data_IF_476326548709
#
_entry.id   IF_476326548709
#
_cell.length_a   1.000
_cell.length_b   1.000
_cell.length_c   1.000
_cell.angle_alpha   90.00
_cell.angle_beta   90.00
_cell.angle_gamma   90.00
#
_symmetry.space_group_name_H-M   'P 1'
#
loop_
_entity.id
_entity.type
_entity.pdbx_description
1 polymer ?
#
# COMPACT_ATOMS: atom_id res chain seq x y z
N UNK A 1 -8.53 3.13 -32.66
CA UNK A 1 -7.81 2.35 -32.04
C UNK A 1 -7.01 3.46 -31.51
N UNK A 2 -6.72 3.76 -30.07
CA UNK A 2 -5.94 5.02 -29.41
C UNK A 2 -4.75 3.96 -28.98
N UNK A 3 -3.68 4.75 -28.78
CA UNK A 3 -2.62 4.11 -28.08
C UNK A 3 -2.58 3.45 -26.96
N UNK A 4 -3.81 3.96 -26.00
CA UNK A 4 -3.62 2.66 -24.84
C UNK A 4 -4.05 1.41 -25.27
N UNK A 5 -5.51 1.43 -26.04
CA UNK A 5 -5.87 0.08 -26.98
C UNK A 5 -4.85 -0.60 -27.31
N UNK A 6 -3.43 -0.16 -27.83
CA UNK A 6 -2.41 -1.15 -28.06
C UNK A 6 -1.49 -0.96 -27.04
N UNK A 7 -1.40 -0.25 -25.87
CA UNK A 7 -0.97 -1.01 -24.51
C UNK A 7 -1.41 -2.00 -23.73
N UNK A 8 -3.01 -1.94 -23.92
CA UNK A 8 -3.96 -3.26 -23.51
C UNK A 8 -3.25 -4.06 -23.80
N UNK A 9 -3.54 -4.09 -25.56
CA UNK A 9 -3.23 -5.15 -26.54
C UNK A 9 -2.23 -5.81 -26.28
N UNK A 10 -1.28 -5.15 -26.15
CA UNK A 10 0.50 -5.45 -26.48
C UNK A 10 0.40 -6.46 -24.60
N UNK A 11 0.18 -6.28 -23.35
CA UNK A 11 0.01 -6.55 -22.30
C UNK A 11 -0.17 -7.73 -22.48
N UNK A 12 -1.57 -7.79 -22.94
CA UNK A 12 -2.13 -9.42 -23.22
C UNK A 12 -1.89 -10.14 -23.44
N UNK A 13 -0.82 -10.11 -24.72
CA UNK A 13 -0.34 -11.03 -25.64
C UNK A 13 0.94 -11.36 -24.81
N UNK A 14 1.89 -10.45 -24.60
CA UNK A 14 2.70 -10.69 -23.94
C UNK A 14 2.65 -11.81 -22.50
N UNK A 15 1.59 -11.47 -21.92
CA UNK A 15 0.73 -12.27 -20.66
C UNK A 15 0.57 -13.52 -21.28
N UNK A 16 0.05 -13.99 -22.78
CA UNK A 16 -0.22 -15.07 -23.00
C UNK A 16 1.32 -16.37 -23.41
N UNK A 17 2.17 -15.33 -23.50
CA UNK A 17 3.36 -15.85 -24.09
C UNK A 17 3.97 -15.83 -22.39
N UNK A 18 3.84 -15.75 -21.46
CA UNK A 18 4.51 -15.33 -19.73
C UNK A 18 5.28 -14.44 -20.25
N UNK A 19 5.19 -13.66 -20.53
CA UNK A 19 6.16 -12.14 -20.64
C UNK A 19 5.54 -11.29 -19.80
N UNK A 20 5.90 -10.56 -18.66
CA UNK A 20 5.67 -9.82 -17.57
C UNK A 20 6.14 -8.60 -18.36
N UNK A 21 4.91 -7.36 -19.00
CA UNK A 21 5.11 -5.77 -19.23
C UNK A 21 5.70 -4.91 -17.94
N UNK A 22 5.87 -4.16 -17.85
CA UNK A 22 5.74 -2.95 -17.24
C UNK A 22 5.84 -1.70 -17.90
N UNK A 23 5.13 -0.90 -17.29
CA UNK A 23 5.45 1.20 -17.54
C UNK A 23 5.64 1.58 -15.94
N UNK A 24 7.06 2.29 -16.36
CA UNK A 24 7.39 2.72 -15.47
C UNK A 24 8.00 4.09 -15.47
N UNK A 25 8.82 4.99 -14.63
CA UNK A 25 8.90 6.41 -14.48
C UNK A 25 8.41 7.39 -15.78
N UNK A 26 7.11 7.26 -15.32
CA UNK A 26 5.79 8.51 -16.33
C UNK A 26 5.20 9.24 -15.06
N UNK A 27 4.78 10.14 -15.83
CA UNK A 27 4.22 11.27 -14.71
C UNK A 27 2.73 10.60 -14.52
N UNK A 28 2.00 10.81 -13.62
CA UNK A 28 0.97 10.49 -13.10
C UNK A 28 0.25 10.82 -14.09
N UNK A 29 -0.53 11.83 -14.54
CA UNK A 29 -1.00 12.77 -15.52
C UNK A 29 -1.38 11.55 -16.52
N UNK A 30 -0.23 10.85 -17.11
CA UNK A 30 -0.05 9.54 -17.61
C UNK A 30 -1.31 8.53 -17.39
N UNK A 31 -1.44 8.24 -16.49
CA UNK A 31 -2.70 7.41 -15.56
C UNK A 31 -3.89 8.18 -15.94
N UNK A 32 -4.01 9.48 -15.75
CA UNK A 32 -5.22 10.26 -15.64
C UNK A 32 -5.65 9.78 -17.72
N UNK A 33 -4.71 9.87 -18.52
CA UNK A 33 -5.09 9.09 -19.66
C UNK A 33 -5.62 8.00 -19.94
N UNK A 34 -4.53 7.18 -19.28
CA UNK A 34 -4.89 5.97 -19.56
C UNK A 34 -6.44 5.38 -19.01
N UNK A 35 -6.57 6.21 -17.54
CA UNK A 35 -8.30 5.99 -17.28
C UNK A 35 -8.94 6.34 -18.02
N UNK A 36 -9.07 7.41 -18.98
CA UNK A 36 -10.08 7.85 -19.63
C UNK A 36 -9.49 7.47 -20.78
N UNK A 37 -8.82 6.87 -21.44
CA UNK A 37 -8.96 5.88 -22.41
C UNK A 37 -9.54 4.20 -22.48
N UNK A 38 -9.49 4.05 -21.11
CA UNK A 38 -10.30 2.63 -20.75
C UNK A 38 -9.37 1.38 -20.49
N UNK A 39 -7.77 2.22 -20.78
CA UNK A 39 -6.85 1.11 -20.06
C UNK A 39 -6.50 1.34 -18.73
N UNK A 40 -7.41 1.97 -17.43
CA UNK A 40 -7.75 1.30 -16.35
C UNK A 40 -6.97 0.00 -15.81
N UNK A 41 -6.92 -1.17 -16.49
CA UNK A 41 -6.67 -2.27 -16.30
C UNK A 41 -5.12 -2.02 -16.23
N UNK A 42 -3.95 -1.21 -16.85
CA UNK A 42 -2.66 -1.28 -16.67
C UNK A 42 -2.68 -1.06 -15.58
N UNK A 43 -2.96 -0.44 -14.71
CA UNK A 43 -3.17 0.54 -13.86
C UNK A 43 -3.56 -0.27 -12.67
N UNK A 44 -4.38 -1.44 -12.47
CA UNK A 44 -4.83 -2.22 -11.40
C UNK A 44 -4.13 -3.24 -11.46
N UNK A 45 -3.96 -4.06 -12.39
CA UNK A 45 -2.91 -5.01 -12.74
C UNK A 45 -1.35 -5.05 -12.44
N UNK A 46 -1.28 -3.68 -12.23
CA UNK A 46 -0.01 -3.25 -11.85
C UNK A 46 1.24 -3.54 -13.00
N UNK A 47 0.37 -2.89 -14.32
CA UNK A 47 1.74 -3.45 -15.14
C UNK A 47 2.45 -1.86 -14.81
N UNK A 48 1.48 -0.53 -15.01
CA UNK A 48 1.94 0.66 -14.54
C UNK A 48 2.61 0.56 -12.82
N UNK A 49 3.51 1.16 -13.25
CA UNK A 49 4.61 1.18 -11.39
C UNK A 49 5.12 2.77 -11.51
N UNK A 50 5.14 3.06 -10.17
CA UNK A 50 5.86 4.64 -10.64
C UNK A 50 7.46 4.23 -11.14
N UNK A 51 7.85 3.63 -10.38
CA UNK A 51 9.56 3.18 -10.72
C UNK A 51 10.04 1.83 -10.63
N UNK A 52 11.15 2.00 -12.06
CA UNK A 52 11.44 1.04 -12.08
C UNK A 52 11.78 -0.21 -10.95
N UNK A 53 12.07 0.33 -9.99
CA UNK A 53 12.40 -0.38 -8.85
C UNK A 53 11.13 -0.88 -8.16
N UNK A 54 10.04 -0.88 -8.74
CA UNK A 54 8.69 -0.69 -7.93
C UNK A 54 8.48 -2.06 -8.87
N UNK A 55 8.64 -2.10 -10.41
CA UNK A 55 8.52 -3.23 -11.29
C UNK A 55 9.18 -4.54 -10.75
N UNK A 56 10.89 -3.72 -10.89
CA UNK A 56 11.54 -5.31 -10.20
C UNK A 56 11.47 -5.85 -9.10
N UNK A 57 10.69 -5.49 -7.99
CA UNK A 57 10.29 -6.08 -6.44
C UNK A 57 9.38 -6.99 -7.02
N UNK A 58 8.04 -6.39 -8.07
CA UNK A 58 7.49 -8.07 -8.78
C UNK A 58 7.56 -8.39 -8.99
N UNK A 59 8.64 -9.07 -9.39
CA UNK A 59 9.03 -9.79 -10.17
C UNK A 59 10.56 -10.56 -9.24
N UNK A 60 10.55 -10.01 -7.89
CA UNK A 60 11.29 -10.52 -6.71
C UNK A 60 12.65 -10.36 -7.17
N UNK A 61 13.38 -9.13 -7.87
CA UNK A 61 14.12 -8.90 -7.96
C UNK A 61 14.63 -7.23 -7.50
N UNK A 62 15.56 -7.32 -6.37
CA UNK A 62 16.06 -6.71 -5.46
C UNK A 62 17.64 -6.30 -5.31
N UNK A 63 17.70 -4.70 -5.00
CA UNK A 63 19.10 -4.43 -5.10
C UNK A 63 19.91 -5.46 -3.99
N UNK A 64 21.01 -5.42 -4.50
CA UNK A 64 22.15 -5.06 -5.84
C UNK A 64 21.84 -5.28 -6.85
N UNK A 65 21.47 -4.70 -8.26
CA UNK A 65 20.71 -5.12 -8.74
C UNK A 65 21.86 -5.67 -10.01
N UNK A 66 21.99 -6.88 -10.65
CA UNK A 66 23.07 -7.35 -11.29
C UNK A 66 23.19 -6.18 -12.86
N UNK A 67 24.13 -5.27 -12.86
CA UNK A 67 24.15 -4.39 -13.70
C UNK A 67 25.43 -4.90 -14.39
N UNK A 68 25.69 -4.99 -15.55
CA UNK A 68 27.04 -4.93 -16.27
C UNK A 68 27.59 -4.21 -16.17
N UNK A 69 27.24 -2.70 -15.69
CA UNK A 69 28.77 -1.85 -15.36
C UNK A 69 27.84 -1.27 -14.13
N UNK A 70 28.54 -1.69 -12.62
CA UNK A 70 28.34 -1.32 -11.59
C UNK A 70 29.17 -0.07 -11.11
N UNK A 71 28.80 1.30 -12.03
CA UNK A 71 29.20 2.32 -11.18
C UNK A 71 28.19 3.32 -10.27
N UNK A 72 29.02 3.65 -9.60
CA UNK A 72 28.51 4.36 -8.23
C UNK A 72 27.59 5.21 -8.85
N UNK A 73 27.62 5.91 -9.65
CA UNK A 73 26.77 7.08 -10.30
C UNK A 73 24.95 5.86 -10.85
N UNK A 74 25.62 4.56 -11.40
CA UNK A 74 24.19 3.73 -11.61
C UNK A 74 23.36 3.16 -10.27
N UNK A 75 24.11 3.53 -9.26
CA UNK A 75 23.51 3.17 -8.06
C UNK A 75 22.98 4.36 -7.21
N UNK A 76 23.30 5.84 -7.73
CA UNK A 76 23.01 6.82 -7.36
C UNK A 76 21.64 7.15 -7.96
N UNK A 77 21.23 6.88 -9.43
CA UNK A 77 20.09 6.62 -9.59
C UNK A 77 19.20 6.12 -9.53
N UNK A 78 19.39 4.41 -9.05
CA UNK A 78 18.01 3.77 -8.55
C UNK A 78 17.95 4.30 -7.51
N UNK A 79 19.02 5.09 -6.08
CA UNK A 79 18.51 5.76 -4.94
C UNK A 79 17.90 6.79 -4.96
N UNK A 80 18.23 7.87 -6.19
CA UNK A 80 16.95 9.02 -6.18
C UNK A 80 15.43 8.74 -6.83
N UNK A 81 15.50 7.49 -7.42
CA UNK A 81 14.15 7.24 -8.09
C UNK A 81 13.36 7.07 -6.78
N UNK A 82 13.86 6.15 -6.38
CA UNK A 82 13.33 5.84 -5.03
C UNK A 82 12.59 7.04 -3.86
N UNK A 83 13.49 8.28 -4.15
CA UNK A 83 13.31 9.09 -3.04
C UNK A 83 12.22 10.20 -4.00
N UNK A 84 10.75 10.19 -4.14
CA UNK A 84 10.20 10.94 -4.79
C UNK A 84 9.06 10.94 -3.57
N UNK A 85 8.93 11.79 -2.74
CA UNK A 85 7.60 11.68 -1.98
C UNK A 85 6.20 11.61 -1.75
N UNK A 86 5.52 11.62 -3.36
CA UNK A 86 4.30 10.37 -3.90
C UNK A 86 4.37 8.97 -3.57
N UNK A 87 3.59 8.76 -3.15
CA UNK A 87 3.29 7.36 -3.07
C UNK A 87 2.61 6.29 -3.95
N UNK A 88 2.86 5.51 -4.36
CA UNK A 88 2.11 4.54 -5.49
C UNK A 88 0.42 5.16 -5.88
N UNK A 89 -0.56 4.87 -5.07
CA UNK A 89 -1.61 5.28 -5.07
C UNK A 89 -1.79 6.94 -5.40
N UNK A 90 -0.94 7.68 -4.91
CA UNK A 90 -1.40 9.27 -5.36
C UNK A 90 -1.32 9.79 -6.78
N UNK A 91 0.39 8.84 -6.79
CA UNK A 91 0.66 8.88 -8.21
C UNK A 91 -0.10 7.98 -9.05
N UNK A 92 -0.42 6.81 -8.85
CA UNK A 92 -1.17 6.39 -9.84
C UNK A 92 -2.77 7.09 -10.07
N UNK A 93 -3.61 7.78 -9.57
CA UNK A 93 -4.78 7.96 -9.19
C UNK A 93 -5.25 9.55 -9.07
N UNK A 94 -4.40 10.21 -8.71
CA UNK A 94 -3.87 11.40 -8.10
C UNK A 94 -5.04 12.20 -7.40
N UNK A 95 -6.46 12.55 -7.72
CA UNK A 95 -7.32 13.56 -6.93
C UNK A 95 -8.25 12.10 -6.22
N UNK A 96 -8.27 11.06 -6.84
CA UNK A 96 -8.88 9.91 -6.95
C UNK A 96 -8.37 8.59 -5.95
N UNK A 97 -7.04 9.30 -5.55
CA UNK A 97 -6.44 8.36 -4.76
C UNK A 97 -7.16 7.84 -3.18
N UNK A 98 -7.99 8.63 -3.08
CA UNK A 98 -8.48 8.09 -1.49
C UNK A 98 -9.52 7.26 -1.72
N UNK A 99 -10.74 7.50 -2.94
CA UNK A 99 -11.42 6.58 -3.74
C UNK A 99 -10.85 5.24 -3.81
N UNK A 100 -9.94 5.04 -4.92
CA UNK A 100 -9.44 4.02 -5.28
C UNK A 100 -8.84 3.10 -3.93
N UNK A 101 -8.28 3.81 -3.12
CA UNK A 101 -7.58 3.17 -1.48
C UNK A 101 -8.89 2.63 -0.68
N UNK A 102 -9.96 3.37 -0.70
CA UNK A 102 -11.19 3.02 -0.03
C UNK A 102 -11.79 1.53 -0.66
N UNK A 103 -12.04 1.62 -1.96
CA UNK A 103 -12.32 0.31 -3.20
C UNK A 103 -11.29 -0.69 -2.86
N UNK A 104 -10.19 -0.45 -3.04
CA UNK A 104 -9.07 -1.35 -2.44
C UNK A 104 -9.11 -2.52 -1.06
N UNK A 105 -9.38 -1.83 0.05
CA UNK A 105 -9.48 -2.00 1.28
C UNK A 105 -10.88 -2.65 1.42
N UNK A 106 -11.91 -2.25 0.83
CA UNK A 106 -12.96 -3.59 0.90
C UNK A 106 -12.83 -4.16 -0.11
N UNK A 107 -12.04 -4.56 -1.27
CA UNK A 107 -11.63 -6.18 -1.82
C UNK A 107 -10.54 -6.58 -0.76
N UNK A 108 -9.56 -6.14 -0.37
CA UNK A 108 -9.02 -6.33 1.43
C UNK A 108 -9.65 -7.36 2.25
N UNK A 109 -10.81 -6.58 2.27
CA UNK A 109 -11.41 -7.05 3.46
C UNK A 109 -12.11 -8.67 3.36
N UNK A 110 -13.21 -8.12 1.98
CA UNK A 110 -13.43 -8.87 1.45
C UNK A 110 -12.75 -10.20 0.88
N UNK A 111 -11.12 -10.41 0.85
CA UNK A 111 -10.58 -11.95 0.39
C UNK A 111 -9.64 -12.34 1.58
N UNK A 112 -10.09 -11.38 2.76
CA UNK A 112 -9.13 -11.30 3.98
C UNK A 112 -9.33 -12.60 4.79
N UNK A 113 -8.65 -13.55 5.16
CA UNK A 113 -8.63 -15.02 5.99
C UNK A 113 -7.91 -14.61 7.48
N UNK A 114 -8.43 -15.29 8.24
CA UNK A 114 -8.05 -14.90 10.25
C UNK A 114 -6.21 -15.20 9.93
N UNK A 115 -5.94 -16.28 9.18
CA UNK A 115 -3.95 -16.82 8.80
C UNK A 115 -3.50 -15.25 8.82
N UNK A 116 -4.28 -14.78 7.34
CA UNK A 116 -3.75 -13.34 6.67
C UNK A 116 -3.52 -12.15 7.56
N UNK A 117 -4.74 -12.07 9.01
CA UNK A 117 -4.42 -11.39 9.71
C UNK A 117 -3.20 -11.13 10.57
N UNK A 118 -3.14 -12.58 11.05
CA UNK A 118 -2.15 -13.21 12.16
C UNK A 118 -0.82 -12.85 11.51
N UNK A 119 -0.55 -13.09 10.30
CA UNK A 119 0.36 -12.93 9.33
C UNK A 119 1.13 -11.52 8.56
N UNK A 120 -0.07 -10.43 9.31
CA UNK A 120 0.40 -9.02 8.68
C UNK A 120 1.05 -8.34 9.71
N UNK A 121 1.15 -8.75 10.62
CA UNK A 121 2.59 -7.86 11.28
C UNK A 121 3.85 -8.25 10.70
N UNK A 122 4.35 -9.66 10.19
CA UNK A 122 5.26 -10.08 9.50
C UNK A 122 5.02 -9.76 8.06
N UNK A 123 4.67 -8.86 7.58
CA UNK A 123 4.35 -8.62 6.44
C UNK A 123 4.08 -9.25 5.10
N UNK A 124 3.33 -10.53 5.29
CA UNK A 124 3.11 -11.59 4.70
C UNK A 124 1.79 -11.31 3.75
N UNK A 125 1.07 -10.20 4.29
CA UNK A 125 -0.11 -10.02 3.49
C UNK A 125 0.17 -9.61 2.24
N UNK A 126 1.61 -8.21 2.31
CA UNK A 126 1.63 -7.68 1.24
C UNK A 126 2.11 -9.10 -0.08
N UNK A 127 2.68 -10.34 0.38
CA UNK A 127 3.76 -10.76 -0.40
C UNK A 127 2.28 -11.85 -1.11
N UNK A 128 1.36 -12.45 -0.59
CA UNK A 128 0.28 -12.88 -0.74
C UNK A 128 -1.04 -12.64 -1.25
N UNK A 129 -1.52 -11.47 -1.59
CA UNK A 129 -2.88 -10.44 -1.40
C UNK A 129 -2.92 -11.05 -2.68
N UNK A 130 -4.16 -11.88 -2.70
CA UNK A 130 -4.72 -12.65 -3.85
C UNK A 130 -5.71 -12.14 -4.96
N UNK A 131 -5.57 -10.72 -4.79
CA UNK A 131 -5.81 -9.40 -5.27
C UNK A 131 -5.46 -9.52 -6.83
N UNK A 132 -3.91 -9.97 -6.84
CA UNK A 132 -3.22 -9.64 -8.38
C UNK A 132 -3.26 -8.31 -8.23
N UNK A 133 -3.91 -6.81 -7.56
CA UNK A 133 -3.70 -5.71 -7.80
C UNK A 133 -2.28 -5.34 -6.83
N UNK A 134 -1.25 -4.66 -7.58
CA UNK A 134 -0.10 -4.12 -7.14
C UNK A 134 0.43 -5.71 -5.78
N UNK A 135 1.47 -6.33 -6.70
CA UNK A 135 2.29 -7.34 -6.01
C UNK A 135 2.71 -7.28 -4.42
N UNK A 136 3.33 -5.64 -4.08
CA UNK A 136 3.32 -4.95 -3.33
C UNK A 136 3.34 -3.50 -2.93
N UNK A 137 2.50 -3.12 -1.83
CA UNK A 137 2.53 -1.69 -1.73
C UNK A 137 3.80 -1.11 -0.84
N UNK A 138 3.94 -0.02 -1.02
CA UNK A 138 4.66 1.07 -0.56
C UNK A 138 4.58 0.95 0.69
N UNK A 139 5.96 1.09 1.71
CA UNK A 139 5.52 1.61 3.43
C UNK A 139 4.48 2.41 3.51
N UNK A 140 4.34 3.46 2.76
CA UNK A 140 3.62 4.69 3.08
C UNK A 140 1.79 4.31 2.69
N UNK A 141 1.98 3.79 1.40
CA UNK A 141 0.66 3.11 0.89
C UNK A 141 -0.12 2.16 1.95
N UNK A 142 1.04 1.13 2.82
CA UNK A 142 0.70 0.26 3.74
C UNK A 142 0.09 0.64 4.56
N UNK A 143 0.25 1.62 5.17
CA UNK A 143 0.22 2.56 6.35
C UNK A 143 -1.80 3.27 6.50
N UNK A 144 -1.50 3.68 5.10
CA UNK A 144 -2.62 4.01 4.72
C UNK A 144 -4.10 2.93 4.20
N UNK A 145 -3.82 1.80 3.48
CA UNK A 145 -3.96 0.77 4.48
C UNK A 145 -4.85 0.09 5.18
N UNK A 146 -3.56 0.44 6.35
CA UNK A 146 -3.90 -0.01 7.66
C UNK A 146 -4.53 0.65 8.44
N UNK A 147 -4.95 2.29 8.27
CA UNK A 147 -5.73 2.87 8.78
C UNK A 147 -7.09 2.90 8.11
N UNK A 148 -7.10 2.51 6.87
CA UNK A 148 -8.69 2.38 6.41
C UNK A 148 -9.21 0.91 6.95
N UNK A 149 -7.99 -0.07 7.26
CA UNK A 149 -9.09 -1.56 8.02
C UNK A 149 -9.27 -0.94 9.48
N UNK A 150 -8.62 -0.11 10.04
CA UNK A 150 -8.94 0.06 11.42
C UNK A 150 -10.32 1.02 11.28
N UNK A 151 -10.75 1.92 10.19
CA UNK A 151 -12.15 2.29 10.23
C UNK A 151 -13.10 1.42 10.39
N UNK A 152 -12.61 0.48 9.11
CA UNK A 152 -13.62 -1.08 9.42
C UNK A 152 -13.31 -2.15 9.96
N UNK A 153 -12.75 -1.83 11.71
CA UNK A 153 -12.49 -3.06 12.10
C UNK A 153 -13.25 -3.56 12.93
N UNK A 154 -14.25 -2.95 13.14
CA UNK A 154 -15.78 -4.26 13.50
C UNK A 154 -16.12 -4.92 12.46
N UNK A 155 -16.56 -4.79 10.87
CA UNK A 155 -16.77 -5.30 9.84
C UNK A 155 -15.81 -6.74 9.99
N UNK A 156 -14.16 -6.41 9.69
CA UNK A 156 -13.30 -6.79 9.92
C UNK A 156 -12.93 -8.40 11.36
N UNK A 157 -13.19 -7.63 12.34
CA UNK A 157 -14.20 -8.57 13.83
C UNK A 157 -15.31 -9.67 13.44
N UNK A 158 -16.07 -9.43 13.38
CA UNK A 158 -17.36 -9.67 12.65
C UNK A 158 -16.44 -11.19 11.92
N UNK A 159 -16.24 -10.68 10.68
CA UNK A 159 -16.00 -11.65 9.57
C UNK A 159 -14.70 -12.22 10.19
N UNK A 160 -13.74 -12.15 11.03
CA UNK A 160 -12.41 -13.50 10.81
C UNK A 160 -13.36 -13.86 12.37
N UNK A 161 -14.18 -13.89 13.25
CA UNK A 161 -14.66 -14.03 14.10
C UNK A 161 -13.71 -13.69 15.87
N UNK A 162 -13.04 -12.70 15.39
CA UNK A 162 -11.89 -12.49 16.32
C UNK A 162 -12.14 -11.12 17.31
N UNK A 163 -11.29 -10.69 18.58
CA UNK A 163 -11.51 -9.92 19.21
C UNK A 163 -10.87 -8.69 18.37
N UNK A 164 -12.01 -7.45 18.74
CA UNK A 164 -11.33 -6.40 17.73
C UNK A 164 -9.81 -6.00 18.86
N UNK A 165 -9.65 -5.79 19.76
CA UNK A 165 -8.53 -5.40 20.17
C UNK A 165 -7.29 -6.76 19.95
N UNK A 166 -7.54 -7.76 19.51
CA UNK A 166 -6.93 -8.60 19.09
C UNK A 166 -5.93 -8.34 17.42
N UNK A 167 -7.31 -8.13 16.92
CA UNK A 167 -6.73 -6.96 15.07
C UNK A 167 -6.26 -6.19 15.37
N UNK A 168 -6.74 -5.17 16.05
CA UNK A 168 -6.06 -3.55 16.45
C UNK A 168 -4.64 -3.93 16.77
N UNK A 169 -4.01 -4.67 17.75
CA UNK A 169 -2.46 -5.17 18.13
C UNK A 169 -1.92 -5.60 17.09
N UNK A 170 -2.64 -6.24 15.79
CA UNK A 170 -1.73 -6.68 15.17
C UNK A 170 -1.58 -5.78 14.05
N UNK A 171 -2.09 -4.80 14.03
CA UNK A 171 -2.24 -3.53 13.08
C UNK A 171 -0.99 -2.33 13.61
N UNK A 172 -1.32 -2.25 14.94
CA UNK A 172 -0.16 -1.20 15.75
C UNK A 172 1.08 -2.48 15.45
N UNK A 173 1.10 -3.49 15.85
CA UNK A 173 2.59 -4.22 15.94
C UNK A 173 3.17 -4.02 13.87
N UNK A 174 2.18 -3.80 12.98
CA UNK A 174 2.63 -3.73 11.53
C UNK A 174 3.13 -1.71 11.51
N UNK A 175 2.29 -1.15 12.17
CA UNK A 175 2.44 0.31 11.91
C UNK A 175 4.32 0.62 12.55
N UNK A 176 4.20 -0.09 13.66
CA UNK A 176 5.59 0.13 13.99
C UNK A 176 6.37 0.06 13.27
N UNK A 177 6.67 -1.39 13.02
CA UNK A 177 7.62 -1.96 11.77
C UNK A 177 7.54 -1.33 10.86
N UNK A 178 6.68 -0.85 10.48
CA UNK A 178 6.83 0.69 8.83
C UNK A 178 7.49 1.52 9.17
N UNK A 179 6.94 2.33 10.09
CA UNK A 179 7.11 3.44 11.07
C UNK A 179 8.98 3.30 11.16
N UNK A 180 9.38 2.27 11.84
CA UNK A 180 10.92 2.42 12.27
C UNK A 180 11.47 2.22 10.78
N UNK A 181 11.09 1.55 9.79
CA UNK A 181 11.83 1.40 8.24
C UNK A 181 11.57 2.44 7.32
N UNK A 182 10.64 3.42 7.92
CA UNK A 182 10.40 4.42 6.76
C UNK A 182 11.43 5.73 7.84
N UNK A 183 11.44 6.10 8.75
CA UNK A 183 12.45 6.66 9.56
C UNK A 183 14.26 6.45 9.35
N UNK A 184 14.43 4.98 9.06
CA UNK A 184 15.58 4.66 8.65
C UNK A 184 15.95 4.98 7.44
N UNK A 185 15.34 4.52 6.59
CA UNK A 185 15.41 4.60 4.85
C UNK A 185 15.28 6.30 4.36
N UNK A 186 14.35 6.72 4.84
CA UNK A 186 13.86 7.83 4.00
C UNK A 186 12.45 8.78 4.97
N UNK A 187 13.33 9.51 5.87
CA UNK A 187 12.71 10.41 6.89
C UNK A 187 11.10 11.86 5.95
N UNK A 188 11.88 11.73 4.72
CA UNK A 188 11.15 12.44 4.26
C UNK A 188 9.94 12.49 3.79
N UNK A 189 9.62 10.85 3.00
CA UNK A 189 8.58 10.15 3.41
C UNK A 189 8.25 9.93 4.48
N UNK A 190 8.54 9.71 5.20
CA UNK A 190 8.09 9.61 6.90
C UNK A 190 6.83 10.94 7.22
N UNK A 191 7.93 12.12 6.85
CA UNK A 191 7.12 13.26 7.43
C UNK A 191 5.89 13.73 6.50
N UNK A 192 5.95 13.42 5.38
CA UNK A 192 4.93 13.59 4.58
C UNK A 192 3.62 12.12 4.43
N UNK A 193 3.77 11.61 5.18
CA UNK A 193 2.92 10.21 5.71
C UNK A 193 2.04 10.67 7.10
N UNK A 194 3.29 11.14 7.65
CA UNK A 194 2.72 12.07 8.49
C UNK A 194 1.84 12.73 8.76
N UNK A 195 2.20 13.95 7.62
CA UNK A 195 0.85 15.07 7.52
C UNK A 195 -0.51 14.10 6.96
N UNK A 196 -0.38 13.31 5.73
CA UNK A 196 -1.75 12.96 5.57
C UNK A 196 -2.10 12.47 6.30
N UNK A 197 -1.55 11.43 7.59
CA UNK A 197 -2.42 10.48 8.70
C UNK A 197 -3.19 11.59 9.44
N UNK A 198 -2.67 12.69 10.07
CA UNK A 198 -3.05 13.60 10.39
C UNK A 198 -4.36 14.32 9.77
N UNK A 199 -4.34 14.48 8.29
CA UNK A 199 -5.34 14.95 7.53
C UNK A 199 -6.49 14.10 7.66
N UNK A 200 -6.17 12.48 7.28
CA UNK A 200 -7.06 11.68 7.59
C UNK A 200 -7.71 11.52 8.97
N UNK A 201 -7.47 11.63 9.97
CA UNK A 201 -7.86 11.84 11.45
C UNK A 201 -8.59 12.90 11.64
N UNK A 202 -8.35 13.94 11.29
CA UNK A 202 -9.17 15.40 11.13
C UNK A 202 -10.33 14.80 10.39
N UNK A 203 -10.71 14.44 9.37
CA UNK A 203 -11.54 14.09 8.59
C UNK A 203 -12.79 12.96 9.08
N UNK A 204 -11.91 12.26 9.55
CA UNK A 204 -12.53 11.02 10.54
C UNK A 204 -13.39 11.73 11.82
N UNK A 205 -12.51 12.26 12.71
CA UNK A 205 -13.47 12.99 13.40
C UNK A 205 -14.22 13.88 13.20
N UNK A 206 -14.26 14.97 11.86
CA UNK A 206 -15.15 15.84 11.52
C UNK A 206 -16.65 14.65 10.89
N UNK A 207 -16.08 13.40 9.92
CA UNK A 207 -16.82 12.89 9.11
C UNK A 207 -17.73 12.02 9.70
N UNK A 208 -17.04 11.01 11.05
CA UNK A 208 -17.96 9.95 11.93
C UNK A 208 -17.06 9.95 12.91
N UNK A 209 -17.34 10.98 13.44
CA UNK A 209 -17.14 11.62 15.25
C UNK A 209 -17.22 10.06 15.90
N UNK A 210 -18.61 9.45 16.00
CA UNK A 210 -18.25 7.73 16.87
C UNK A 210 -17.99 6.98 16.50
N UNK A 211 -17.37 6.63 15.24
CA UNK A 211 -16.49 5.55 15.17
C UNK A 211 -15.48 5.97 15.45
N UNK A 212 -14.93 7.23 15.78
CA UNK A 212 -13.46 7.86 15.84
C UNK A 212 -13.73 7.89 17.58
N UNK A 213 -14.60 7.78 18.14
CA UNK A 213 -14.40 7.55 19.69
C UNK A 213 -14.36 5.88 20.12
N UNK A 214 -15.12 4.93 19.16
CA UNK A 214 -15.14 3.55 19.35
C UNK A 214 -13.59 3.22 18.87
N UNK A 215 -12.85 3.83 17.94
CA UNK A 215 -11.60 3.32 18.04
C UNK A 215 -10.14 4.09 18.93
N UNK A 216 -10.64 5.18 19.77
CA UNK A 216 -9.60 5.39 20.92
C UNK A 216 -10.12 4.72 22.14
N UNK A 217 -11.50 4.36 21.93
CA UNK A 217 -11.36 3.59 23.08
C UNK A 217 -10.80 1.73 23.40
N UNK A 218 -10.44 1.61 22.09
CA UNK A 218 -10.31 0.18 21.74
C UNK A 218 -8.64 0.62 21.69
N UNK A 219 -7.85 0.95 20.99
CA UNK A 219 -6.51 1.66 21.43
C UNK A 219 -6.12 2.49 22.96
N UNK A 220 -6.76 3.10 23.78
CA UNK A 220 -6.85 2.78 25.14
C UNK A 220 -7.28 1.52 26.04
N UNK A 221 -7.79 1.19 25.46
CA UNK A 221 -8.07 -0.16 26.26
C UNK A 221 -6.62 -1.55 26.32
N UNK A 222 -5.89 -1.32 24.67
CA UNK A 222 -4.76 -2.05 24.63
C UNK A 222 -3.41 -1.43 25.45
N UNK A 223 -3.43 -0.20 25.45
CA UNK A 223 -2.52 0.44 26.36
C UNK A 223 -2.51 0.24 27.92
N UNK A 224 -3.89 0.33 28.34
CA UNK A 224 -3.85 -0.18 29.79
C UNK A 224 -3.34 -1.78 29.66
N UNK A 225 -4.31 -2.87 28.57
CA UNK A 225 -4.07 -4.11 28.77
C UNK A 225 -2.58 -4.20 28.86
N UNK A 226 -1.24 -3.95 28.02
CA UNK A 226 -0.10 -4.02 27.87
C UNK A 226 0.81 -3.64 29.10
N UNK A 227 0.02 -2.02 29.95
CA UNK A 227 0.77 -1.64 31.40
C UNK A 227 0.47 -2.75 32.31
N UNK A 228 -0.43 -3.56 32.32
CA UNK A 228 -1.06 -4.51 32.87
C UNK A 228 -0.14 -5.78 33.01
N UNK A 229 0.60 -6.24 31.84
CA UNK A 229 1.39 -7.05 31.64
C UNK A 229 2.87 -6.56 31.82
N UNK A 230 2.90 -5.70 31.83
CA UNK A 230 4.49 -4.98 32.30
C UNK A 230 4.83 -4.87 33.69
N UNK A 231 3.61 -4.89 34.16
CA UNK A 231 3.82 -4.91 35.89
C UNK A 231 3.32 -6.33 36.69
N UNK A 232 3.37 -7.60 35.67
CA UNK A 232 2.77 -8.83 36.60
C UNK A 232 4.16 -9.20 36.11
#
# INVERSE_FOLDING_TARGET
MSAADLLVSLNLKLKKKGIQFFLTEHKGEVNDKLRQYGAQALIEEGVARRTISAALRDVHMYPPYPLVENTKEHMQLVMHAQNRGINEFEWAYGSDAQKYMLEYTEKVIENLSSEDIQNLSNGWYLEHNKTRRWHKLGHADEEVLLYYLELHLHEVAEKLGKRKQDIEKTLEKRRAIITERLKKENWEEYSQLQTRLKKLEQKMKKDKPELYQEILKVREQIQKENKEKEDS
#
